data_IF_191565661869
#
_entry.id   IF_191565661869
#
_cell.length_a   1.000
_cell.length_b   1.000
_cell.length_c   1.000
_cell.angle_alpha   90.00
_cell.angle_beta   90.00
_cell.angle_gamma   90.00
#
_symmetry.space_group_name_H-M   'P 1'
#
loop_
_entity.id
_entity.type
_entity.pdbx_description
1 polymer ?
#
# COMPACT_ATOMS: atom_id res chain seq x y z
N UNK A 1 -10.66 -23.09 10.31
CA UNK A 1 -9.46 -23.46 9.78
C UNK A 1 -8.76 -21.59 9.83
N UNK A 2 -8.19 -21.17 10.91
CA UNK A 2 -7.09 -20.35 10.83
C UNK A 2 -5.64 -20.78 10.73
N UNK A 3 -5.26 -20.87 9.05
CA UNK A 3 -4.44 -21.25 8.66
C UNK A 3 -3.38 -20.08 9.15
N UNK A 4 -1.97 -20.43 9.41
CA UNK A 4 -1.00 -20.12 10.03
C UNK A 4 -0.85 -18.44 9.83
N UNK A 5 -1.42 -17.40 9.56
CA UNK A 5 -0.97 -16.28 9.55
C UNK A 5 0.18 -15.77 10.16
N UNK A 6 0.97 -15.12 9.81
CA UNK A 6 1.84 -14.39 10.18
C UNK A 6 1.30 -12.71 10.63
N UNK A 7 0.64 -12.48 11.84
CA UNK A 7 0.12 -11.20 11.99
C UNK A 7 1.54 -9.99 12.19
N UNK A 8 1.28 -8.92 11.72
CA UNK A 8 2.13 -7.74 11.69
C UNK A 8 1.69 -6.27 12.12
N UNK A 9 2.13 -6.11 12.60
CA UNK A 9 1.61 -4.68 13.22
C UNK A 9 2.14 -3.26 12.56
N UNK A 10 1.30 -2.69 11.75
CA UNK A 10 1.76 -1.47 11.07
C UNK A 10 0.21 -0.68 11.10
N UNK A 11 0.63 0.52 9.78
CA UNK A 11 -0.62 1.33 10.09
C UNK A 11 -1.40 1.80 8.73
N UNK A 12 -2.36 2.34 8.77
CA UNK A 12 -3.03 2.47 8.13
C UNK A 12 -2.34 3.70 7.01
N UNK A 13 -2.09 3.56 5.47
CA UNK A 13 -1.17 4.59 4.83
C UNK A 13 -2.68 4.94 3.54
N UNK A 14 -3.89 5.26 4.31
CA UNK A 14 -4.48 6.15 3.65
C UNK A 14 -4.43 7.53 3.99
N UNK A 15 -4.65 8.58 3.35
CA UNK A 15 -4.56 10.06 3.61
C UNK A 15 -5.50 10.48 4.75
N UNK A 16 -5.78 9.78 5.86
CA UNK A 16 -6.77 10.23 7.08
C UNK A 16 -5.55 10.20 7.67
N UNK A 17 -5.08 11.37 8.57
CA UNK A 17 -4.08 12.08 9.47
C UNK A 17 -3.98 11.18 10.75
N UNK A 18 -5.17 10.07 10.84
CA UNK A 18 -4.83 9.52 11.74
C UNK A 18 -4.39 7.95 12.29
N UNK A 19 -3.59 7.63 11.32
CA UNK A 19 -2.20 6.83 11.59
C UNK A 19 -2.87 5.45 12.73
N UNK A 20 -4.02 5.21 12.22
CA UNK A 20 -4.52 3.84 12.40
C UNK A 20 -3.69 2.64 12.67
N UNK A 21 -3.51 2.16 14.14
CA UNK A 21 -3.05 0.86 13.64
C UNK A 21 -4.12 -0.02 13.96
N UNK A 22 -3.16 -0.80 12.37
CA UNK A 22 -3.33 -2.53 11.51
C UNK A 22 -2.83 -3.44 12.48
N UNK A 23 -3.25 -4.32 12.51
CA UNK A 23 -2.87 -5.93 12.36
C UNK A 23 -3.31 -6.50 11.24
N UNK A 24 -1.99 -6.98 10.84
CA UNK A 24 -2.21 -7.21 9.12
C UNK A 24 -2.04 -8.68 8.83
N UNK A 25 -2.90 -9.64 8.61
CA UNK A 25 -2.20 -11.18 8.63
C UNK A 25 -1.96 -11.22 7.07
N UNK A 26 -0.64 -11.97 7.16
CA UNK A 26 0.29 -12.49 5.84
C UNK A 26 0.70 -13.91 6.25
N UNK A 27 0.63 -14.48 4.69
CA UNK A 27 0.70 -15.79 4.47
C UNK A 27 1.36 -15.45 2.82
N UNK A 28 2.50 -16.77 2.71
CA UNK A 28 2.49 -16.74 1.19
C UNK A 28 3.21 -15.64 0.51
N UNK A 29 3.81 -14.64 1.61
CA UNK A 29 3.99 -13.21 0.67
C UNK A 29 2.64 -12.74 0.22
N UNK A 30 1.29 -12.97 0.77
CA UNK A 30 -0.16 -11.96 0.57
C UNK A 30 -0.30 -11.74 1.22
N UNK A 31 -1.00 -10.68 1.46
CA UNK A 31 -2.08 -10.01 2.24
C UNK A 31 -3.46 -11.11 2.58
N UNK A 32 -3.86 -11.48 3.75
CA UNK A 32 -5.12 -12.23 3.80
C UNK A 32 -5.93 -12.10 4.63
N UNK A 33 -6.02 -10.97 5.44
CA UNK A 33 -6.58 -10.45 6.15
C UNK A 33 -6.35 -9.11 7.22
N UNK A 34 -7.45 -7.75 7.26
CA UNK A 34 -6.17 -6.67 8.02
C UNK A 34 -7.65 -6.72 9.21
N UNK A 35 -7.33 -6.09 10.20
CA UNK A 35 -8.05 -6.25 11.49
C UNK A 35 -7.40 -4.25 12.09
N UNK A 36 -8.09 -4.32 12.78
CA UNK A 36 -7.37 -2.23 13.46
C UNK A 36 -6.70 -3.13 14.51
N UNK A 37 -5.52 -2.75 15.00
CA UNK A 37 -4.63 -3.24 15.99
C UNK A 37 -5.68 -2.40 17.53
N UNK A 38 -5.92 -3.68 18.50
CA UNK A 38 -6.77 -3.43 19.73
C UNK A 38 -6.02 -1.78 20.52
N UNK A 39 -4.57 -2.30 20.17
CA UNK A 39 -3.71 -1.49 21.00
C UNK A 39 -3.47 -0.31 20.79
N UNK A 40 -3.55 -0.20 19.33
CA UNK A 40 -3.95 1.39 18.60
C UNK A 40 -4.03 2.69 19.19
N UNK A 41 -3.55 3.18 19.32
CA UNK A 41 -3.42 4.61 19.97
C UNK A 41 -4.88 5.66 19.97
N UNK A 42 -5.19 5.38 18.45
CA UNK A 42 -6.44 6.56 18.16
C UNK A 42 -7.33 5.28 17.44
N UNK A 43 -7.51 4.00 17.27
CA UNK A 43 -8.26 3.68 16.83
C UNK A 43 -9.20 2.41 17.30
N UNK A 44 -8.31 1.89 18.77
CA UNK A 44 -8.52 1.05 19.85
C UNK A 44 -9.08 -0.17 19.26
N UNK A 45 -8.70 -0.74 17.84
CA UNK A 45 -9.66 -2.04 17.15
C UNK A 45 -10.10 -1.90 16.00
N UNK A 46 -10.31 -0.50 16.01
CA UNK A 46 -11.91 0.08 14.93
C UNK A 46 -10.94 -0.19 13.69
N UNK A 47 -11.79 -0.32 13.06
CA UNK A 47 -11.06 -0.32 11.30
C UNK A 47 -11.96 0.15 10.70
N UNK A 48 -11.90 1.37 9.61
CA UNK A 48 -13.21 1.65 9.05
C UNK A 48 -13.06 0.92 7.37
N UNK A 49 -13.50 0.93 6.54
CA UNK A 49 -14.10 -0.01 5.38
C UNK A 49 -12.61 0.26 4.41
N UNK A 50 -12.44 1.59 4.28
CA UNK A 50 -11.09 2.01 3.81
C UNK A 50 -9.76 1.06 3.42
N UNK A 51 -9.87 0.97 5.27
CA UNK A 51 -8.42 0.24 6.03
C UNK A 51 -8.58 -1.24 5.49
N UNK A 52 -9.87 -1.59 5.57
CA UNK A 52 -10.28 -3.33 5.19
C UNK A 52 -9.58 -3.75 3.82
N UNK A 53 -10.11 -2.27 2.62
CA UNK A 53 -9.56 -2.99 1.03
C UNK A 53 -8.21 -2.11 1.05
N UNK A 54 -7.61 -1.70 1.95
CA UNK A 54 -6.03 -1.61 2.07
C UNK A 54 -5.33 -2.54 0.98
N UNK A 55 -5.40 -4.00 0.87
CA UNK A 55 -4.96 -4.95 0.24
C UNK A 55 -4.90 -4.66 -1.22
N UNK A 56 -5.83 -4.32 -1.88
CA UNK A 56 -6.24 -4.16 -3.09
C UNK A 56 -5.32 -2.90 -4.00
N UNK A 57 -5.01 -2.09 -3.39
CA UNK A 57 -4.47 -1.09 -3.71
C UNK A 57 -2.67 -1.23 -3.82
N UNK A 58 -2.27 -2.34 -3.22
CA UNK A 58 -1.38 -2.78 -2.85
C UNK A 58 -0.54 -4.02 -4.55
N UNK A 59 -1.81 -4.86 -4.47
CA UNK A 59 -1.52 -6.00 -5.37
C UNK A 59 -2.65 -5.51 -6.67
N UNK A 60 -3.16 -4.14 -6.89
CA UNK A 60 -4.17 -3.59 -8.05
C UNK A 60 -3.23 -3.91 -9.59
N UNK A 61 -3.96 -4.50 -10.59
CA UNK A 61 -3.20 -4.62 -11.79
C UNK A 61 -2.73 -3.00 -12.48
N UNK A 62 -3.17 -2.21 -12.50
CA UNK A 62 -2.48 -0.77 -12.95
C UNK A 62 -1.49 -0.08 -11.73
N UNK A 63 -1.39 -0.61 -10.82
CA UNK A 63 -0.02 -0.53 -10.12
C UNK A 63 1.11 -0.21 -10.79
N UNK A 64 2.06 1.00 -10.38
CA UNK A 64 3.07 1.47 -11.23
C UNK A 64 4.32 0.73 -10.23
N UNK A 65 4.96 -0.12 -11.33
CA UNK A 65 6.20 -1.35 -10.87
C UNK A 65 7.56 -0.49 -11.11
N UNK A 66 7.30 -0.17 -12.04
CA UNK A 66 8.46 1.03 -12.38
C UNK A 66 8.76 2.41 -12.42
N UNK A 67 10.06 3.05 -13.01
CA UNK A 67 10.03 4.61 -12.83
C UNK A 67 10.03 4.53 -14.14
N UNK A 68 9.01 6.19 -14.68
CA UNK A 68 8.68 6.57 -15.68
C UNK A 68 8.90 7.99 -15.93
N UNK A 69 9.76 8.35 -17.09
CA UNK A 69 10.03 9.41 -18.32
C UNK A 69 8.99 9.83 -19.19
N UNK A 70 8.55 11.33 -18.53
CA UNK A 70 7.87 11.67 -19.93
C UNK A 70 8.63 11.91 -21.13
N UNK A 71 8.15 11.33 -21.84
CA UNK A 71 7.74 11.20 -23.44
C UNK A 71 7.38 12.63 -24.01
N UNK A 72 7.77 13.89 -24.18
CA UNK A 72 6.98 14.81 -25.02
C UNK A 72 6.47 15.75 -24.16
N UNK A 73 5.96 16.58 -24.90
CA UNK A 73 4.76 17.65 -24.43
C UNK A 73 3.86 17.04 -22.94
N UNK A 74 3.81 17.87 -21.81
CA UNK A 74 3.36 18.03 -20.60
C UNK A 74 2.05 17.83 -21.10
N UNK A 75 0.70 17.05 -20.47
CA UNK A 75 -0.58 16.69 -20.58
C UNK A 75 -0.85 15.60 -21.58
N UNK A 76 0.33 15.46 -22.78
CA UNK A 76 0.26 13.96 -23.61
C UNK A 76 0.05 12.61 -23.06
N UNK A 77 0.27 12.46 -21.83
CA UNK A 77 0.05 10.93 -21.65
C UNK A 77 1.08 9.95 -21.89
N UNK A 78 2.32 10.60 -22.67
CA UNK A 78 2.89 9.43 -23.18
C UNK A 78 4.65 9.37 -22.06
N UNK A 79 4.61 8.46 -21.80
CA UNK A 79 5.40 7.75 -20.90
C UNK A 79 6.14 7.03 -21.88
N UNK A 80 7.72 7.07 -20.88
CA UNK A 80 8.64 6.06 -21.46
C UNK A 80 9.13 4.95 -19.91
N UNK A 81 9.20 3.84 -19.89
CA UNK A 81 9.76 3.28 -18.79
C UNK A 81 11.69 3.66 -18.79
N UNK A 82 12.43 3.75 -17.33
CA UNK A 82 13.19 3.92 -17.74
C UNK A 82 13.63 3.03 -15.85
N UNK A 83 15.15 2.68 -16.06
CA UNK A 83 15.77 2.40 -14.43
C UNK A 83 16.01 3.19 -13.26
N UNK A 84 15.70 2.47 -12.22
CA UNK A 84 15.58 3.58 -10.89
C UNK A 84 17.51 4.36 -11.30
N UNK A 85 18.37 4.15 -11.41
CA UNK A 85 19.14 5.22 -11.52
C UNK A 85 19.38 6.16 -12.59
N UNK A 86 18.65 6.01 -13.37
CA UNK A 86 18.71 7.20 -14.80
C UNK A 86 17.33 7.88 -13.64
N UNK A 87 16.74 7.44 -13.06
CA UNK A 87 15.38 8.01 -12.51
C UNK A 87 15.67 9.26 -11.73
N UNK A 88 17.03 8.67 -10.62
CA UNK A 88 17.57 9.39 -9.70
C UNK A 88 18.17 10.66 -10.31
N UNK A 89 19.29 10.28 -10.94
CA UNK A 89 20.14 11.03 -12.09
C UNK A 89 19.47 12.64 -12.59
N UNK A 90 18.28 12.31 -12.61
CA UNK A 90 17.46 13.31 -14.06
C UNK A 90 17.20 14.08 -12.87
N UNK A 91 16.20 13.97 -11.63
CA UNK A 91 15.91 15.36 -11.14
C UNK A 91 17.02 15.83 -10.19
#
# INVERSE_FOLDING_TARGET
MTDNLRWIKTHCARMDHGGCGLLVGVKDNSIKDIQGDPDGFLNKGYICPKGLASSDRLTHSLRLKHPLKRAGKRGKGKWEKIEWKEAIDII
#
